data_IF_066796594455
#
_entry.id   IF_066796594455
#
_cell.length_a   1.000
_cell.length_b   1.000
_cell.length_c   1.000
_cell.angle_alpha   90.00
_cell.angle_beta   90.00
_cell.angle_gamma   90.00
#
_symmetry.space_group_name_H-M   'P 1'
#
loop_
_entity.id
_entity.type
_entity.pdbx_description
1 polymer ?
#
# COMPACT_ATOMS: atom_id res chain seq x y z
N UNK A 1 -3.38 -2.22 -28.51
CA UNK A 1 -4.15 -1.73 -27.90
C UNK A 1 -4.47 -0.12 -27.52
N UNK A 2 -5.03 0.88 -27.65
CA UNK A 2 -4.71 1.68 -27.53
C UNK A 2 -4.86 2.41 -26.36
N UNK A 3 -3.52 2.76 -25.50
CA UNK A 3 -3.82 3.42 -24.37
C UNK A 3 -4.37 4.94 -24.59
N UNK A 4 -5.20 5.02 -23.22
CA UNK A 4 -5.65 6.21 -22.75
C UNK A 4 -7.78 6.15 -23.00
N UNK A 5 -8.26 5.95 -22.16
CA UNK A 5 -9.56 6.38 -22.32
C UNK A 5 -9.41 7.58 -22.08
N UNK A 6 -10.51 8.72 -22.86
CA UNK A 6 -10.85 10.16 -23.04
C UNK A 6 -11.16 10.58 -21.71
N UNK A 7 -11.47 9.72 -20.59
CA UNK A 7 -12.06 10.37 -19.24
C UNK A 7 -10.85 10.83 -18.22
N UNK A 8 -9.61 10.24 -18.52
CA UNK A 8 -8.35 10.43 -17.65
C UNK A 8 -7.58 11.96 -18.03
N UNK A 9 -8.38 12.87 -17.17
CA UNK A 9 -8.19 14.22 -17.30
C UNK A 9 -7.04 13.90 -16.15
N UNK A 10 -5.54 14.44 -16.36
CA UNK A 10 -4.45 14.98 -15.40
C UNK A 10 -3.19 13.57 -15.61
N UNK A 11 -3.65 12.39 -16.49
CA UNK A 11 -2.36 11.52 -16.27
C UNK A 11 -1.57 11.61 -17.95
N UNK A 12 -0.54 12.55 -18.01
CA UNK A 12 0.55 12.50 -18.96
C UNK A 12 1.46 12.15 -18.40
N UNK A 13 1.77 10.76 -17.55
CA UNK A 13 3.35 10.17 -17.07
C UNK A 13 4.07 10.16 -18.46
N UNK A 14 5.38 10.57 -17.55
CA UNK A 14 6.65 10.04 -18.95
C UNK A 14 6.53 8.98 -19.80
N UNK A 15 7.49 8.58 -20.29
CA UNK A 15 7.62 7.20 -21.26
C UNK A 15 7.70 6.02 -20.56
N UNK A 16 8.00 6.39 -19.48
CA UNK A 16 7.92 5.07 -18.23
C UNK A 16 6.15 5.20 -17.33
N UNK A 17 5.96 4.05 -17.50
CA UNK A 17 4.65 3.76 -16.74
C UNK A 17 4.45 2.61 -15.86
N UNK A 18 3.64 2.11 -15.09
CA UNK A 18 3.43 1.00 -14.39
C UNK A 18 2.50 -0.34 -15.03
N UNK A 19 3.63 -1.03 -15.20
CA UNK A 19 3.42 -2.81 -15.57
C UNK A 19 1.70 -2.47 -14.93
N UNK A 20 1.25 -3.43 -15.58
CA UNK A 20 -0.61 -3.65 -15.26
C UNK A 20 -0.29 -4.75 -15.10
N UNK A 21 -0.68 -5.34 -13.33
CA UNK A 21 -0.45 -6.48 -13.17
C UNK A 21 -2.57 -6.81 -12.57
N UNK A 22 -2.38 -7.97 -14.09
CA UNK A 22 -4.26 -8.06 -14.30
C UNK A 22 -4.23 -9.47 -13.65
N UNK A 23 -3.25 -10.71 -13.17
CA UNK A 23 -3.40 -11.77 -12.54
C UNK A 23 -3.04 -11.66 -10.98
N UNK A 24 -4.27 -11.77 -10.02
CA UNK A 24 -3.37 -11.83 -8.67
C UNK A 24 -2.57 -12.58 -8.23
N UNK A 25 -2.17 -14.02 -8.71
CA UNK A 25 -0.80 -14.55 -9.29
C UNK A 25 0.49 -14.13 -8.75
N UNK A 26 0.22 -13.33 -9.76
CA UNK A 26 1.70 -11.99 -10.04
C UNK A 26 1.97 -11.20 -8.58
N UNK A 27 1.13 -10.61 -8.04
CA UNK A 27 1.05 -9.59 -7.14
C UNK A 27 1.04 -10.70 -5.75
N UNK A 28 0.65 -11.99 -5.84
CA UNK A 28 0.75 -12.95 -4.52
C UNK A 28 2.66 -13.05 -4.41
N UNK A 29 2.90 -13.55 -5.99
CA UNK A 29 4.39 -14.16 -5.91
C UNK A 29 5.14 -12.97 -5.67
N UNK A 30 5.14 -11.34 -6.00
CA UNK A 30 5.64 -10.45 -5.56
C UNK A 30 6.30 -10.58 -4.02
N UNK A 31 4.40 -10.07 -3.72
CA UNK A 31 4.78 -10.33 -1.89
C UNK A 31 5.49 -11.30 -1.57
N UNK A 32 5.08 -12.17 -1.93
CA UNK A 32 6.04 -13.62 -1.24
C UNK A 32 7.57 -13.60 -1.21
N UNK A 33 7.76 -13.10 -2.66
CA UNK A 33 9.24 -12.85 -2.91
C UNK A 33 9.53 -11.53 -2.15
N UNK A 34 9.61 -10.47 -1.65
CA UNK A 34 9.55 -9.49 -1.11
C UNK A 34 10.43 -10.21 0.20
N UNK A 35 11.63 -9.36 0.72
CA UNK A 35 12.12 -9.91 2.32
C UNK A 35 11.44 -9.00 3.25
N UNK A 36 11.17 -7.76 2.56
CA UNK A 36 10.92 -6.97 3.92
C UNK A 36 9.49 -5.70 3.34
N UNK A 37 8.87 -5.91 2.96
CA UNK A 37 7.78 -5.40 2.21
C UNK A 37 6.75 -4.39 3.35
N UNK A 38 6.64 -3.42 3.04
CA UNK A 38 5.71 -2.34 4.02
C UNK A 38 4.24 -2.30 3.02
N UNK A 39 3.58 -1.65 4.00
CA UNK A 39 1.84 -1.68 3.03
C UNK A 39 1.25 -0.19 3.60
N UNK A 40 0.84 0.45 2.63
CA UNK A 40 0.66 2.05 2.76
C UNK A 40 -0.76 2.11 2.74
N UNK A 41 -1.73 2.66 3.90
CA UNK A 41 -3.16 2.27 3.48
C UNK A 41 -3.54 4.00 3.49
N UNK A 42 -4.20 4.32 3.03
CA UNK A 42 -5.26 5.69 2.87
C UNK A 42 -6.72 5.68 2.84
N UNK A 43 -7.22 6.71 2.74
CA UNK A 43 -8.18 6.68 3.33
C UNK A 43 -9.91 6.07 2.31
N UNK A 44 -9.12 6.24 1.21
CA UNK A 44 -10.43 5.34 -0.22
C UNK A 44 -10.62 3.48 0.45
N UNK A 45 -10.08 2.64 1.28
CA UNK A 45 -10.22 2.23 1.88
C UNK A 45 -11.29 1.61 2.71
N UNK A 46 -12.04 2.74 2.70
CA UNK A 46 -13.54 2.72 3.66
C UNK A 46 -14.33 2.10 2.58
N UNK A 47 -14.00 2.56 1.80
CA UNK A 47 -15.29 2.61 0.50
C UNK A 47 -15.42 2.21 -0.43
N UNK A 48 -14.27 0.62 -0.75
CA UNK A 48 -14.55 -0.23 -1.61
C UNK A 48 -14.38 -2.09 -0.66
N UNK A 49 -15.13 -2.36 -1.13
CA UNK A 49 -15.59 -4.20 -0.99
C UNK A 49 -15.23 -4.79 -2.04
N UNK A 50 -14.43 -5.81 -1.33
CA UNK A 50 -14.06 -6.88 -2.31
C UNK A 50 -14.69 -8.16 -1.99
N UNK A 51 -15.62 -8.81 -2.76
CA UNK A 51 -16.36 -9.94 -2.89
C UNK A 51 -17.54 -10.35 -1.55
N UNK A 52 -18.01 -8.54 -1.15
CA UNK A 52 -18.71 -8.72 -0.15
C UNK A 52 -17.99 -8.67 0.89
N UNK A 53 -16.50 -8.34 1.41
CA UNK A 53 -15.58 -8.00 2.44
C UNK A 53 -15.38 -6.81 2.29
N UNK A 54 -15.18 -6.17 3.55
CA UNK A 54 -14.82 -4.22 3.61
C UNK A 54 -13.34 -4.75 3.25
N UNK A 55 -13.13 -3.44 2.19
CA UNK A 55 -11.52 -3.90 1.81
C UNK A 55 -10.59 -3.74 3.04
N UNK A 56 -10.80 -2.69 4.25
CA UNK A 56 -9.94 -2.62 5.49
C UNK A 56 -9.22 -4.28 5.65
N UNK A 57 -10.71 -4.98 5.97
CA UNK A 57 -10.93 -6.14 6.12
C UNK A 57 -9.95 -7.44 5.67
N UNK A 58 -9.94 -6.80 4.47
CA UNK A 58 -9.23 -7.88 3.51
C UNK A 58 -7.58 -7.70 3.83
N UNK A 59 -7.10 -5.59 3.73
CA UNK A 59 -5.87 -5.85 4.29
C UNK A 59 -5.19 -6.05 5.55
N UNK A 60 -6.19 -6.23 6.78
CA UNK A 60 -5.56 -6.49 8.05
C UNK A 60 -5.44 -8.17 7.70
N UNK A 61 -5.85 -8.54 6.82
CA UNK A 61 -5.68 -10.33 7.10
C UNK A 61 -4.78 -10.38 6.71
N UNK A 62 -4.47 -9.93 5.22
CA UNK A 62 -2.94 -9.69 4.44
C UNK A 62 -2.29 -9.40 5.35
N UNK A 63 -1.88 -8.60 5.57
CA UNK A 63 -1.46 -7.82 6.90
C UNK A 63 -0.42 -8.78 7.90
N UNK A 64 -1.03 -9.68 8.67
CA UNK A 64 -1.16 -10.74 9.46
C UNK A 64 -0.88 -12.47 9.29
N UNK A 65 -1.04 -12.67 7.77
CA UNK A 65 -0.67 -13.37 6.78
C UNK A 65 0.74 -13.56 6.47
N UNK A 66 1.00 -11.86 5.89
CA UNK A 66 2.22 -11.89 5.17
C UNK A 66 3.57 -11.51 6.23
N UNK A 67 2.97 -10.40 7.67
CA UNK A 67 3.58 -10.08 8.67
C UNK A 67 4.19 -8.56 8.13
N UNK A 68 3.72 -8.42 7.38
CA UNK A 68 3.46 -7.13 6.67
C UNK A 68 3.65 -5.64 7.45
N UNK A 69 4.44 -4.52 8.09
CA UNK A 69 4.18 -3.99 8.47
C UNK A 69 3.22 -2.47 7.61
N UNK A 70 2.08 -2.13 8.57
CA UNK A 70 0.96 -1.40 7.81
C UNK A 70 1.36 0.02 8.21
N UNK A 71 1.61 1.07 7.68
CA UNK A 71 1.49 2.77 7.74
C UNK A 71 0.18 3.19 7.68
N UNK A 72 -0.72 3.68 8.02
CA UNK A 72 -2.15 4.27 8.01
C UNK A 72 -1.69 5.82 7.79
N UNK A 73 -2.21 6.43 6.52
CA UNK A 73 -2.72 8.25 6.99
C UNK A 73 -3.39 8.48 7.96
N UNK A 74 -3.12 9.57 8.26
CA UNK A 74 -3.60 10.13 9.35
C UNK A 74 -5.16 9.62 9.69
N UNK A 75 -5.98 9.57 8.79
CA UNK A 75 -7.66 9.73 8.80
C UNK A 75 -8.21 8.41 9.17
N UNK A 76 -7.70 7.15 8.80
CA UNK A 76 -7.73 5.74 8.71
C UNK A 76 -7.57 5.37 10.11
N UNK A 77 -6.56 6.01 11.07
CA UNK A 77 -5.86 5.07 12.29
C UNK A 77 -7.16 4.30 12.94
N UNK A 78 -8.19 5.11 13.19
CA UNK A 78 -9.15 4.76 14.42
C UNK A 78 -9.70 3.39 13.60
N UNK A 79 -10.79 3.41 12.30
CA UNK A 79 -10.98 2.36 12.18
C UNK A 79 -10.07 0.79 11.68
N UNK A 80 -8.69 0.98 12.09
CA UNK A 80 -7.65 0.13 12.38
C UNK A 80 -7.75 -0.55 13.52
N UNK A 81 -8.17 0.49 14.74
CA UNK A 81 -8.10 -0.10 16.04
C UNK A 81 -9.27 -0.26 16.27
N UNK A 82 -10.11 -0.03 15.71
CA UNK A 82 -11.75 -0.45 16.34
C UNK A 82 -11.75 -2.35 15.47
N UNK A 83 -10.74 -2.81 14.68
CA UNK A 83 -10.52 -3.70 14.64
C UNK A 83 -9.83 -4.61 15.06
N UNK A 84 -9.21 -3.94 16.22
CA UNK A 84 -7.95 -4.52 16.45
C UNK A 84 -6.84 -4.76 16.37
N UNK A 85 -6.53 -3.88 15.57
CA UNK A 85 -5.08 -4.13 14.60
C UNK A 85 -4.30 -2.52 15.21
N UNK A 86 -3.00 -3.05 15.78
CA UNK A 86 -2.43 -1.48 15.62
C UNK A 86 -1.51 -1.57 14.35
N UNK A 87 -1.54 -0.29 13.82
CA UNK A 87 -0.46 0.33 12.76
C UNK A 87 0.78 0.21 12.97
N UNK A 88 1.54 -0.24 12.25
CA UNK A 88 3.18 -0.02 12.61
C UNK A 88 3.50 1.73 12.89
N UNK A 89 2.96 2.45 12.25
CA UNK A 89 3.08 3.70 12.27
C UNK A 89 1.71 4.50 11.03
N UNK A 90 1.48 6.21 12.31
CA UNK A 90 0.95 6.83 11.69
C UNK A 90 1.41 8.06 11.09
N UNK A 91 0.99 8.06 9.42
CA UNK A 91 2.16 9.40 8.87
C UNK A 91 1.83 9.61 7.70
N UNK A 92 1.33 11.53 7.00
CA UNK A 92 1.08 11.23 5.63
C UNK A 92 1.64 10.60 4.34
N UNK A 93 0.99 10.58 3.69
CA UNK A 93 1.41 9.67 2.33
C UNK A 93 2.79 10.68 2.00
N UNK A 94 2.76 11.62 1.71
CA UNK A 94 3.89 12.71 1.36
C UNK A 94 5.22 12.34 2.51
N UNK A 95 4.93 12.04 3.38
CA UNK A 95 6.34 11.70 4.49
C UNK A 95 6.65 10.44 4.11
N UNK A 96 6.01 9.60 4.20
CA UNK A 96 6.28 7.95 3.83
C UNK A 96 6.86 8.20 2.42
N UNK A 97 6.27 8.56 0.97
CA UNK A 97 7.20 8.70 -0.32
C UNK A 97 8.79 9.45 -0.16
N UNK A 98 8.48 10.38 0.64
CA UNK A 98 10.05 11.02 0.96
C UNK A 98 10.95 10.14 1.55
N UNK A 99 10.30 9.68 2.92
CA UNK A 99 11.32 8.36 3.37
C UNK A 99 11.54 7.53 2.57
N UNK A 100 10.87 6.63 1.58
CA UNK A 100 11.27 5.18 1.15
C UNK A 100 12.14 6.05 -0.40
N UNK A 101 12.22 7.06 -0.36
CA UNK A 101 13.34 7.70 -1.37
C UNK A 101 14.81 7.91 -0.39
N UNK A 102 14.93 8.29 1.14
CA UNK A 102 16.03 8.58 1.22
C UNK A 102 16.81 7.22 1.76
N UNK A 103 17.99 7.18 0.86
CA UNK A 103 18.85 5.78 1.48
C UNK A 103 19.63 6.21 2.27
N UNK A 104 19.23 7.19 3.18
CA UNK A 104 20.14 6.69 4.88
C UNK A 104 18.41 6.27 5.85
N UNK A 105 17.52 5.97 5.05
CA UNK A 105 16.21 5.75 6.01
C UNK A 105 16.39 4.00 6.81
N UNK A 106 16.17 3.45 7.54
CA UNK A 106 16.49 2.45 7.98
C UNK A 106 14.87 1.45 8.22
N UNK A 107 14.26 2.22 7.68
CA UNK A 107 12.54 1.65 8.11
C UNK A 107 12.21 2.08 9.59
N UNK A 108 10.49 2.06 9.89
CA UNK A 108 10.43 2.07 10.97
C UNK A 108 11.14 1.25 12.06
N UNK A 109 11.64 0.05 12.20
CA UNK A 109 12.31 -0.50 13.19
C UNK A 109 13.97 0.04 13.01
N UNK A 110 14.24 0.47 12.52
CA UNK A 110 15.84 1.14 12.66
C UNK A 110 16.64 0.22 11.92
N UNK A 111 16.28 -0.97 11.50
CA UNK A 111 17.30 -2.19 11.05
C UNK A 111 17.27 -1.93 9.31
N UNK A 112 16.47 -1.87 8.31
CA UNK A 112 16.85 -1.46 6.90
C UNK A 112 15.94 -1.24 6.12
N UNK A 113 15.97 -0.80 4.83
CA UNK A 113 14.97 -0.16 4.06
C UNK A 113 14.15 -1.15 3.79
N UNK A 114 12.73 -1.18 3.00
CA UNK A 114 11.95 -1.45 2.45
C UNK A 114 12.45 -2.08 0.84
N UNK A 115 12.24 -3.46 0.56
CA UNK A 115 12.39 -3.72 -0.49
C UNK A 115 10.93 -4.23 -1.98
N UNK A 116 9.99 -3.71 -0.90
CA UNK A 116 8.51 -3.55 -1.76
C UNK A 116 7.86 -2.68 -0.78
N UNK A 117 7.12 -1.55 -1.69
CA UNK A 117 5.79 -1.06 -0.40
C UNK A 117 4.40 -0.98 -1.18
N UNK A 118 3.93 -1.17 -0.92
CA UNK A 118 2.33 -1.45 -1.28
C UNK A 118 1.29 -0.56 -1.16
N UNK A 119 1.11 0.05 -1.87
CA UNK A 119 0.06 1.33 -1.50
C UNK A 119 -1.01 1.09 -2.07
N UNK A 120 -2.25 1.51 -1.28
CA UNK A 120 -3.66 0.47 -1.15
C UNK A 120 -4.82 2.17 -0.70
N UNK A 121 -5.56 2.54 -1.43
CA UNK A 121 -6.68 2.96 -1.00
C UNK A 121 -6.17 4.89 -0.46
N UNK A 122 -5.28 5.31 -0.98
CA UNK A 122 -4.41 6.58 -1.39
C UNK A 122 -5.49 7.80 -1.76
#
# INVERSE_FOLDING_TARGET
>A
MPLSDSWQTGEIPGPKKASLILKPDIADALILRARRPIMIVGHGILEYEVEGCKLIDCLIELAKKGKIPVIVTASTNKEFLSRNFAPAAIMPAVDIANRLTDPGWKGLDGKDTYDLAIFVGL
#
